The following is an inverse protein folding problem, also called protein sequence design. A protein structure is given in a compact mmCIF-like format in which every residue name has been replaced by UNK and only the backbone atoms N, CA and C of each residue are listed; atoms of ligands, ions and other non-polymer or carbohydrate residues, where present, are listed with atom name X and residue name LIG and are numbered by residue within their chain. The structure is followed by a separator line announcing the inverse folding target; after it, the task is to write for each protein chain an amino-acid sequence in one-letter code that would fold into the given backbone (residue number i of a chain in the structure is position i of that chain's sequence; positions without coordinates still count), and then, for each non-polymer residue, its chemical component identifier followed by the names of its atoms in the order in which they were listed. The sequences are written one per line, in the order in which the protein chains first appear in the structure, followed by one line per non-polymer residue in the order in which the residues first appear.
data_IF_152513124257
#
_entry.id   IF_152513124257
#
_cell.length_a   1.000
_cell.length_b   1.000
_cell.length_c   1.000
_cell.angle_alpha   90.00
_cell.angle_beta   90.00
_cell.angle_gamma   90.00
#
_symmetry.space_group_name_H-M   'P 1'
#
loop_
_entity.id
_entity.type
_entity.pdbx_description
1 polymer ?
#
# COMPACT_ATOMS: atom_id res chain seq x y z
N UNK A 1 13.16 -11.33 0.92
CA UNK A 1 12.78 -11.00 2.15
C UNK A 1 14.37 -9.56 2.38
N UNK A 2 15.45 -9.91 1.62
CA UNK A 2 16.71 -9.17 1.76
C UNK A 2 16.48 -7.99 1.57
N UNK A 3 15.39 -7.51 0.59
CA UNK A 3 15.00 -5.79 0.60
C UNK A 3 14.05 -5.19 1.86
N UNK A 4 13.88 -5.98 2.15
CA UNK A 4 13.08 -5.47 3.46
C UNK A 4 14.07 -5.70 4.72
N UNK A 5 14.86 -6.69 4.90
CA UNK A 5 15.80 -6.59 5.70
C UNK A 5 17.03 -4.94 5.85
N UNK A 6 17.17 -5.03 4.40
CA UNK A 6 17.94 -3.84 3.96
C UNK A 6 17.21 -2.55 4.26
N UNK A 7 15.93 -2.50 4.07
CA UNK A 7 15.40 -1.35 4.02
C UNK A 7 14.99 -1.22 6.04
N UNK A 8 15.08 -2.26 6.71
CA UNK A 8 14.98 -2.37 8.18
C UNK A 8 15.90 -1.58 8.96
N UNK A 9 17.15 -2.26 8.26
CA UNK A 9 18.72 -1.76 8.65
C UNK A 9 19.05 -0.71 8.34
N UNK A 10 18.70 -0.09 7.39
CA UNK A 10 18.45 1.53 6.65
C UNK A 10 17.82 2.36 7.35
N UNK A 11 16.72 1.78 7.87
CA UNK A 11 15.64 3.16 8.26
C UNK A 11 16.06 3.40 10.03
N UNK A 12 16.93 2.44 10.60
CA UNK A 12 17.33 2.03 11.89
C UNK A 12 18.58 2.68 11.84
N UNK A 13 19.70 3.20 11.05
CA UNK A 13 21.15 3.36 10.60
C UNK A 13 20.70 4.91 10.55
N UNK A 14 20.00 5.29 10.00
CA UNK A 14 19.36 6.89 9.44
C UNK A 14 18.22 7.56 10.11
N UNK A 15 18.18 6.98 11.38
CA UNK A 15 17.10 7.41 12.21
C UNK A 15 16.03 7.83 11.82
N UNK A 16 15.31 7.68 10.40
CA UNK A 16 14.26 7.76 9.54
C UNK A 16 13.78 6.67 8.43
N UNK A 17 12.37 6.56 8.34
CA UNK A 17 11.72 5.75 7.45
C UNK A 17 11.84 6.57 6.18
N UNK A 18 11.91 8.03 5.97
CA UNK A 18 11.85 8.49 4.91
C UNK A 18 13.35 8.13 3.84
N UNK A 19 13.21 7.52 2.76
CA UNK A 19 14.13 6.76 2.33
C UNK A 19 14.69 8.11 1.69
N UNK A 20 14.09 9.01 1.21
CA UNK A 20 15.05 10.10 0.46
C UNK A 20 16.42 10.63 1.11
N UNK A 21 16.21 10.68 2.68
CA UNK A 21 17.24 10.93 3.65
C UNK A 21 18.30 10.04 3.57
N UNK A 22 18.08 8.83 3.01
CA UNK A 22 19.58 7.63 2.88
C UNK A 22 20.85 7.51 1.62
N UNK A 23 21.08 9.01 1.37
CA UNK A 23 21.94 9.41 0.43
C UNK A 23 22.11 8.07 -0.44
N UNK A 24 23.13 7.70 -0.55
CA UNK A 24 23.49 6.83 -1.77
C UNK A 24 22.18 5.67 -1.82
N UNK A 25 21.62 5.49 -0.79
CA UNK A 25 20.64 4.28 -0.67
C UNK A 25 18.91 4.99 -0.78
N UNK A 26 18.68 6.03 -1.20
CA UNK A 26 17.50 6.71 -1.51
C UNK A 26 17.01 6.14 -2.50
N UNK A 27 17.56 5.86 -3.60
CA UNK A 27 16.49 4.92 -5.01
C UNK A 27 17.33 3.22 -4.62
N UNK A 28 16.66 2.61 -4.20
CA UNK A 28 16.19 0.80 -4.67
C UNK A 28 17.31 0.76 -5.82
N UNK A 29 18.67 0.20 -5.01
CA UNK A 29 19.37 -0.14 -6.45
C UNK A 29 19.34 -1.83 -5.79
N UNK A 30 19.41 -2.96 -6.41
CA UNK A 30 19.59 -4.34 -6.29
C UNK A 30 21.03 -4.68 -6.59
N UNK A 31 21.62 -4.15 -6.92
CA UNK A 31 23.13 -4.59 -6.74
C UNK A 31 24.30 -4.16 -5.61
N UNK A 32 23.69 -2.39 -4.71
CA UNK A 32 24.09 -2.14 -4.26
C UNK A 32 23.20 -2.54 -2.46
N UNK A 33 22.14 -2.98 -2.74
CA UNK A 33 21.61 -3.81 -1.43
C UNK A 33 22.00 -4.99 -1.89
N UNK A 34 22.63 -5.75 -2.79
CA UNK A 34 23.16 -7.32 -2.86
C UNK A 34 24.66 -6.96 -2.00
N UNK A 35 25.29 -6.27 -2.39
CA UNK A 35 26.15 -5.68 -1.82
C UNK A 35 26.11 -5.50 0.07
N UNK A 36 25.50 -4.57 0.16
CA UNK A 36 25.07 -4.21 1.79
C UNK A 36 24.57 -6.02 2.41
N UNK A 37 24.13 -6.71 2.16
CA UNK A 37 24.08 -7.49 2.76
C UNK A 37 24.74 -9.17 2.33
N UNK A 38 25.68 -8.58 1.94
CA UNK A 38 26.74 -9.83 1.73
C UNK A 38 27.08 -10.41 3.63
N UNK A 39 27.14 -11.60 3.46
CA UNK A 39 27.71 -11.88 4.96
C UNK A 39 29.42 -11.70 4.93
N UNK A 40 30.07 -10.88 4.12
CA UNK A 40 31.17 -10.25 4.46
C UNK A 40 30.99 -8.83 4.71
N UNK A 41 29.92 -8.51 4.74
CA UNK A 41 29.80 -6.96 5.10
C UNK A 41 30.21 -6.71 6.67
N UNK A 42 30.47 -5.58 7.35
CA UNK A 42 30.55 -5.34 8.54
C UNK A 42 28.93 -5.06 9.23
N UNK A 43 28.08 -4.52 8.35
CA UNK A 43 26.50 -4.31 8.57
C UNK A 43 26.29 -5.42 8.71
N UNK A 44 26.23 -6.99 8.22
CA UNK A 44 25.55 -7.74 7.83
C UNK A 44 24.58 -8.85 9.15
N UNK A 45 25.60 -8.96 10.08
CA UNK A 45 24.72 -9.11 11.17
C UNK A 45 23.73 -8.83 12.05
N UNK A 46 23.42 -6.93 11.73
CA UNK A 46 22.33 -6.14 11.93
C UNK A 46 21.50 -6.95 11.07
N UNK A 47 21.74 -6.77 9.63
CA UNK A 47 20.80 -7.16 8.73
C UNK A 47 19.85 -8.92 9.34
N UNK A 48 20.91 -9.51 9.37
CA UNK A 48 20.52 -10.98 9.81
C UNK A 48 19.47 -10.81 10.45
N UNK A 49 19.76 -9.74 11.22
CA UNK A 49 18.44 -10.20 12.64
C UNK A 49 16.75 -9.69 12.24
N UNK A 50 17.03 -9.19 10.93
CA UNK A 50 15.81 -8.65 10.64
C UNK A 50 15.74 -9.63 9.58
N UNK A 51 16.19 -10.08 8.99
CA UNK A 51 15.38 -11.73 8.46
C UNK A 51 15.41 -12.98 9.48
N UNK A 52 15.67 -12.96 10.44
CA UNK A 52 15.95 -13.70 11.31
C UNK A 52 14.36 -13.46 12.03
N UNK A 53 14.53 -12.60 12.82
CA UNK A 53 12.96 -12.01 12.97
C UNK A 53 12.17 -12.68 12.37
N UNK A 54 11.75 -12.04 11.02
CA UNK A 54 10.71 -12.55 9.90
C UNK A 54 10.87 -13.80 9.63
N UNK A 55 11.68 -14.64 9.47
CA UNK A 55 11.79 -16.25 9.95
C UNK A 55 11.09 -16.80 11.09
N UNK A 56 11.28 -16.43 11.70
CA UNK A 56 10.69 -16.99 13.57
C UNK A 56 9.16 -16.22 13.16
N UNK A 57 8.74 -15.10 12.81
CA UNK A 57 7.89 -14.44 12.64
C UNK A 57 6.63 -15.21 11.58
N UNK A 58 7.41 -15.82 10.62
CA UNK A 58 6.40 -16.63 9.87
C UNK A 58 6.05 -18.08 10.29
N UNK A 59 6.91 -19.02 10.71
CA UNK A 59 7.25 -19.95 11.59
C UNK A 59 5.91 -20.08 13.04
N UNK A 60 6.03 -19.08 13.41
CA UNK A 60 4.96 -18.94 14.97
C UNK A 60 3.50 -18.59 14.04
N UNK A 61 3.42 -17.66 13.18
CA UNK A 61 2.71 -17.64 12.65
C UNK A 61 1.66 -19.21 11.37
N UNK A 62 2.66 -19.72 11.36
CA UNK A 62 2.11 -20.61 10.11
C UNK A 62 1.53 -22.19 11.13
N UNK A 63 2.35 -22.02 12.45
CA UNK A 63 2.07 -23.19 13.21
C UNK A 63 0.30 -22.86 14.00
N UNK A 64 0.60 -21.00 14.41
CA UNK A 64 -0.89 -21.29 15.13
C UNK A 64 -1.92 -20.91 14.03
N UNK A 65 -1.84 -20.99 12.97
CA UNK A 65 -2.96 -20.67 11.72
C UNK A 65 -3.34 -22.29 11.55
N UNK A 66 -2.01 -23.23 11.64
CA UNK A 66 -2.69 -24.74 10.93
C UNK A 66 -3.00 -25.09 12.13
N UNK A 67 -2.94 -24.83 13.69
CA UNK A 67 -3.18 -25.62 14.72
C UNK A 67 -4.71 -25.11 14.78
N UNK A 68 -5.01 -23.79 14.47
CA UNK A 68 -6.42 -23.22 14.37
C UNK A 68 -7.01 -24.39 13.54
N UNK A 69 -6.89 -24.50 12.61
CA UNK A 69 -7.63 -25.39 11.00
C UNK A 69 -7.43 -26.55 11.64
N UNK A 70 -6.75 -27.49 12.21
CA UNK A 70 -7.08 -28.87 13.06
C UNK A 70 -8.12 -28.92 14.11
N UNK A 71 -8.48 -27.78 14.31
CA UNK A 71 -9.17 -27.01 15.63
C UNK A 71 -10.48 -26.78 14.93
N UNK A 72 -10.94 -26.78 13.83
CA UNK A 72 -11.93 -26.28 13.08
C UNK A 72 -12.00 -24.68 13.11
N UNK A 73 -11.04 -23.70 13.32
CA UNK A 73 -11.09 -22.70 14.01
C UNK A 73 -10.40 -22.10 12.55
N UNK A 74 -11.25 -21.38 12.09
CA UNK A 74 -10.80 -19.81 10.55
C UNK A 74 -10.28 -19.18 11.35
N UNK A 75 -9.16 -18.45 10.69
CA UNK A 75 -8.51 -17.33 11.07
C UNK A 75 -8.37 -16.79 9.58
N UNK A 76 -9.04 -15.27 9.82
CA UNK A 76 -9.30 -14.51 8.39
C UNK A 76 -8.28 -13.55 8.43
N UNK A 77 -7.54 -13.52 7.42
CA UNK A 77 -6.46 -12.13 7.34
C UNK A 77 -7.96 -10.64 6.63
N UNK A 78 -6.55 -9.97 6.48
CA UNK A 78 -6.94 -8.70 6.24
C UNK A 78 -6.07 -8.06 5.49
N UNK A 79 -6.84 -7.56 4.09
CA UNK A 79 -5.57 -6.57 3.81
C UNK A 79 -5.92 -5.03 3.46
N UNK A 80 -5.05 -4.23 4.08
CA UNK A 80 -5.39 -2.89 3.76
C UNK A 80 -5.22 -2.41 2.57
N UNK A 81 -5.94 -1.35 2.06
CA UNK A 81 -6.11 -0.99 0.85
C UNK A 81 -4.96 -0.01 0.16
N UNK A 82 -4.36 0.50 1.25
CA UNK A 82 -2.76 1.13 0.86
C UNK A 82 -1.87 0.77 1.42
N UNK A 83 -0.86 1.61 1.42
CA UNK A 83 0.68 1.06 2.09
C UNK A 83 1.42 2.42 2.23
N UNK A 84 2.34 2.38 3.65
CA UNK A 84 2.85 3.41 3.95
C UNK A 84 3.63 4.05 2.29
N UNK A 85 3.77 5.70 2.46
CA UNK A 85 4.62 6.29 1.56
C UNK A 85 5.69 5.93 1.93
N UNK A 86 6.46 6.02 2.97
CA UNK A 86 7.86 5.67 3.16
C UNK A 86 7.71 4.58 3.12
N UNK A 87 7.04 3.37 3.22
CA UNK A 87 7.05 1.62 3.45
C UNK A 87 8.46 0.94 2.22
N UNK A 88 8.70 -0.36 2.38
CA UNK A 88 9.96 -1.14 1.60
C UNK A 88 9.06 -1.16 0.07
N UNK A 89 7.91 -1.21 -0.07
CA UNK A 89 7.16 -1.73 -1.11
C UNK A 89 7.50 -0.03 -2.19
N UNK A 90 6.75 1.25 -1.26
CA UNK A 90 7.24 2.04 -2.17
C UNK A 90 8.71 2.69 -2.61
N UNK A 91 9.60 1.83 -1.68
CA UNK A 91 11.18 2.10 -2.35
C UNK A 91 11.42 1.48 -3.21
N UNK A 92 11.22 0.23 -3.29
CA UNK A 92 11.80 -1.43 -4.03
C UNK A 92 10.46 -0.61 -5.43
N UNK A 93 9.31 -0.85 -5.31
CA UNK A 93 8.73 -0.68 -6.59
C UNK A 93 8.25 0.54 -6.79
N UNK A 94 8.62 1.78 -6.82
CA UNK A 94 7.15 2.99 -6.68
C UNK A 94 6.91 3.51 -8.07
N UNK A 95 7.37 3.10 -8.83
CA UNK A 95 6.32 2.48 -10.37
C UNK A 95 4.56 2.02 -9.72
N UNK A 96 4.74 1.10 -9.29
CA UNK A 96 3.43 1.29 -8.67
C UNK A 96 2.58 1.81 -7.64
N UNK A 97 3.08 3.29 -7.59
CA UNK A 97 2.48 4.30 -6.44
C UNK A 97 2.29 5.53 -7.15
N UNK A 98 1.21 6.08 -6.94
CA UNK A 98 0.94 7.77 -7.38
C UNK A 98 1.44 8.47 -6.03
N UNK A 99 2.78 8.68 -5.44
CA UNK A 99 3.32 9.29 -4.66
C UNK A 99 3.03 10.89 -4.72
N UNK A 100 2.35 11.29 -5.89
CA UNK A 100 1.75 13.15 -5.98
C UNK A 100 -0.11 13.36 -5.85
N UNK A 101 -0.33 11.82 -5.45
CA UNK A 101 -1.86 11.98 -4.52
C UNK A 101 -1.47 10.97 -3.22
N UNK A 102 -3.26 11.03 -2.81
CA UNK A 102 -3.27 10.24 -1.38
C UNK A 102 -4.23 10.11 -1.62
N UNK A 103 -4.20 8.95 -0.61
CA UNK A 103 -5.82 8.21 -0.60
C UNK A 103 -6.87 8.56 0.40
N UNK A 104 -8.23 8.39 0.73
CA UNK A 104 -8.59 9.33 1.56
C UNK A 104 -10.55 8.51 1.11
N UNK A 105 -11.31 9.63 2.09
CA UNK A 105 -12.54 9.86 1.56
C UNK A 105 -13.11 11.15 1.15
N UNK A 106 -14.53 11.45 0.57
CA UNK A 106 -15.11 12.54 0.48
C UNK A 106 -15.55 12.94 1.49
N UNK A 107 -15.85 13.86 1.94
CA UNK A 107 -16.94 14.43 2.92
C UNK A 107 -18.12 13.50 3.49
N UNK A 108 -18.62 13.62 4.41
CA UNK A 108 -19.77 12.96 4.78
C UNK A 108 -20.38 13.01 6.31
N UNK A 109 -21.14 12.74 6.51
CA UNK A 109 -22.28 12.70 7.75
C UNK A 109 -21.11 12.58 9.01
N UNK A 110 -20.32 11.89 9.28
CA UNK A 110 -19.02 11.59 10.16
C UNK A 110 -17.92 12.29 9.68
N UNK A 111 -17.53 12.86 8.46
CA UNK A 111 -16.11 13.70 8.33
C UNK A 111 -16.88 14.79 7.55
N UNK A 112 -16.84 15.86 7.71
CA UNK A 112 -17.35 17.03 7.32
C UNK A 112 -15.96 17.70 6.24
N UNK A 113 -15.01 17.15 6.72
CA UNK A 113 -13.96 18.01 5.96
C UNK A 113 -13.06 16.45 4.91
N UNK A 114 -14.32 15.33 4.70
CA UNK A 114 -13.53 14.20 4.48
C UNK A 114 -12.50 13.42 5.43
N UNK A 115 -11.86 12.84 4.54
CA UNK A 115 -10.92 11.75 5.50
C UNK A 115 -9.17 11.76 4.41
N UNK A 116 -8.09 12.07 5.09
CA UNK A 116 -7.03 11.84 3.95
C UNK A 116 -6.13 10.74 5.17
N UNK A 117 -6.12 9.72 4.22
CA UNK A 117 -5.26 8.13 5.30
C UNK A 117 -3.58 8.59 4.91
N UNK A 118 -3.09 10.12 4.63
CA UNK A 118 -1.95 9.98 3.86
C UNK A 118 -1.41 9.02 3.12
N UNK A 119 -1.51 7.85 2.18
CA UNK A 119 -1.33 6.63 1.70
C UNK A 119 -1.31 7.10 0.22
N UNK A 120 -0.21 6.93 -0.59
CA UNK A 120 -0.30 6.84 -1.87
C UNK A 120 -1.27 6.24 -2.67
N UNK A 121 -1.81 6.37 -3.53
CA UNK A 121 -2.64 5.72 -4.81
C UNK A 121 -1.81 4.61 -5.69
N UNK A 122 -2.75 3.48 -5.93
CA UNK A 122 -2.02 2.74 -6.60
C UNK A 122 -2.31 3.18 -8.26
N UNK A 123 -1.12 3.33 -9.33
CA UNK A 123 -0.76 3.08 -10.68
C UNK A 123 -1.26 1.90 -11.16
N UNK A 124 -3.03 1.51 -11.76
CA UNK A 124 -3.26 0.41 -12.06
C UNK A 124 -3.03 0.52 -13.55
N UNK A 125 -2.65 1.56 -14.05
CA UNK A 125 -1.77 1.61 -15.63
C UNK A 125 -0.81 0.68 -15.49
N UNK A 126 0.25 1.07 -14.45
CA UNK A 126 1.63 0.14 -14.57
C UNK A 126 1.33 -0.69 -14.17
N UNK A 127 0.77 -1.11 -13.24
CA UNK A 127 -0.09 -2.97 -12.43
C UNK A 127 -0.70 -3.52 -13.89
N UNK A 128 -1.33 -3.69 -14.52
CA UNK A 128 -2.28 -3.57 -15.52
C UNK A 128 -0.87 -4.61 -16.62
N UNK A 129 0.27 -3.54 -16.89
CA UNK A 129 1.50 -4.00 -18.26
C UNK A 129 2.00 -5.65 -17.47
N UNK A 130 1.98 -5.53 -15.93
CA UNK A 130 2.65 -7.03 -15.69
C UNK A 130 1.84 -7.83 -15.19
N UNK A 131 0.54 -7.60 -15.54
CA UNK A 131 -0.79 -8.56 -14.77
C UNK A 131 -0.91 -8.17 -13.65
N UNK A 132 -0.96 -7.33 -12.53
CA UNK A 132 -0.95 -7.10 -11.28
C UNK A 132 -0.17 -8.06 -10.20
N UNK A 133 1.30 -7.95 -11.07
CA UNK A 133 2.13 -9.21 -10.54
C UNK A 133 2.23 -8.90 -9.02
N UNK A 134 2.21 -7.35 -8.35
CA UNK A 134 2.49 -6.79 -7.00
C UNK A 134 1.29 -7.42 -6.25
N UNK A 135 0.14 -7.45 -6.23
CA UNK A 135 -1.14 -7.63 -5.93
C UNK A 135 -1.12 -9.64 -5.73
N UNK A 136 -0.73 -9.99 -7.17
CA UNK A 136 -0.50 -11.54 -6.98
C UNK A 136 0.35 -12.40 -5.71
N UNK A 137 1.92 -11.56 -6.00
CA UNK A 137 2.60 -11.68 -4.41
C UNK A 137 1.88 -11.35 -3.59
N UNK A 138 1.27 -10.81 -3.56
CA UNK A 138 0.57 -10.04 -2.07
C UNK A 138 -0.45 -11.48 -1.84
N UNK A 139 -1.34 -12.10 -2.31
CA UNK A 139 -2.16 -12.48 -2.16
C UNK A 139 -1.63 -13.83 -2.06
N UNK A 140 -0.97 -14.40 -2.36
CA UNK A 140 -0.21 -15.84 -2.63
C UNK A 140 0.34 -16.00 -1.42
N UNK A 141 0.72 -14.97 -0.79
CA UNK A 141 1.71 -14.74 0.46
C UNK A 141 0.37 -14.68 1.70
N UNK A 142 -0.53 -14.12 1.77
CA UNK A 142 -1.82 -14.07 2.53
C UNK A 142 -2.45 -15.95 2.30
N UNK A 143 -2.20 -16.77 1.16
CA UNK A 143 -3.00 -17.70 1.26
C UNK A 143 -1.93 -18.64 1.98
N UNK A 144 -0.75 -18.47 2.66
CA UNK A 144 0.16 -18.93 2.97
C UNK A 144 -0.56 -19.17 4.25
N UNK A 145 -1.17 -18.63 4.94
CA UNK A 145 -1.46 -18.21 6.49
C UNK A 145 -3.01 -18.41 6.28
N UNK A 146 -3.74 -17.73 5.48
CA UNK A 146 -5.51 -17.69 6.11
C UNK A 146 -5.91 -17.99 5.27
N UNK A 147 -7.29 -19.03 4.91
CA UNK A 147 -8.63 -19.75 4.03
C UNK A 147 -9.43 -18.33 3.88
N UNK A 148 -9.40 -18.15 4.71
CA UNK A 148 -10.31 -16.17 4.07
C UNK A 148 -9.47 -15.12 4.45
N UNK A 149 -9.99 -14.05 3.54
CA UNK A 149 -9.26 -12.31 3.52
C UNK A 149 -10.45 -11.84 3.68
N UNK A 150 -10.54 -10.41 4.37
CA UNK A 150 -11.50 -9.20 4.10
C UNK A 150 -10.17 -8.29 3.12
N UNK A 151 -10.79 -7.81 2.37
CA UNK A 151 -10.06 -6.91 1.61
C UNK A 151 -10.93 -5.70 1.97
N UNK A 152 -10.12 -4.61 2.48
CA UNK A 152 -10.58 -3.33 3.48
C UNK A 152 -10.50 -2.21 2.28
N UNK A 153 -12.00 -1.82 2.79
CA UNK A 153 -11.67 -0.76 1.23
C UNK A 153 -12.36 -0.98 0.10
N UNK A 154 -12.80 -2.10 -0.42
CA UNK A 154 -13.22 -2.48 -1.91
C UNK A 154 -12.99 -1.65 -2.85
N UNK A 155 -14.26 -0.69 -2.72
CA UNK A 155 -14.16 0.35 -3.47
C UNK A 155 -12.69 1.28 -3.97
N UNK A 156 -12.14 1.07 -3.41
CA UNK A 156 -10.71 2.00 -4.14
C UNK A 156 -10.30 1.04 -4.70
N UNK A 157 -10.57 -0.14 -5.08
CA UNK A 157 -9.87 -1.12 -6.38
C UNK A 157 -10.73 -0.78 -7.76
N UNK A 158 -11.95 0.30 -7.53
CA UNK A 158 -12.59 0.52 -8.82
C UNK A 158 -12.45 1.92 -8.86
N UNK A 159 -12.81 3.26 -7.66
CA UNK A 159 -12.34 4.38 -7.88
C UNK A 159 -11.95 4.99 -6.40
N UNK A 160 -11.02 5.03 -6.37
CA UNK A 160 -10.28 5.98 -5.10
C UNK A 160 -10.89 7.23 -5.11
N UNK A 161 -10.98 7.58 -3.75
CA UNK A 161 -10.91 9.26 -3.25
C UNK A 161 -9.60 9.71 -3.28
N UNK A 162 -8.72 10.68 -3.99
CA UNK A 162 -7.71 11.04 -4.21
C UNK A 162 -7.49 12.47 -3.96
N UNK A 163 -6.49 12.77 -2.91
CA UNK A 163 -6.51 13.81 -2.31
C UNK A 163 -4.98 14.50 -3.49
N UNK A 164 -4.07 15.49 -3.63
CA UNK A 164 -3.37 15.92 -4.03
C UNK A 164 -2.41 15.85 -3.03
N UNK A 165 -1.08 15.73 -3.03
CA UNK A 165 -0.05 15.64 -1.73
C UNK A 165 -0.02 16.75 -0.82
N UNK A 166 0.00 17.83 -1.61
CA UNK A 166 0.21 19.38 -0.91
C UNK A 166 -1.21 19.46 -0.29
N UNK A 167 -2.04 18.84 -0.41
CA UNK A 167 -3.22 19.31 0.92
C UNK A 167 -3.53 18.15 1.89
N UNK A 168 -3.82 18.87 2.86
CA UNK A 168 -4.19 18.33 3.84
C UNK A 168 -5.43 17.57 4.00
N UNK A 169 -6.94 18.37 3.96
CA UNK A 169 -7.77 17.82 4.18
C UNK A 169 -8.31 17.09 2.71
N UNK A 170 -9.75 16.25 2.86
CA UNK A 170 -10.51 15.27 2.36
C UNK A 170 -11.06 16.15 0.93
N UNK A 171 -11.36 16.93 1.70
CA UNK A 171 -12.66 18.25 1.05
C UNK A 171 -11.60 17.95 -0.70
N UNK A 172 -10.45 18.16 -0.45
CA UNK A 172 -9.78 18.69 -1.93
C UNK A 172 -9.54 17.62 -2.56
N UNK A 173 -10.16 16.57 -2.36
CA UNK A 173 -9.85 15.27 -3.37
C UNK A 173 -10.81 15.50 -4.40
N UNK A 174 -10.43 14.29 -5.58
CA UNK A 174 -11.70 13.72 -6.38
C UNK A 174 -11.32 12.67 -6.79
N UNK A 175 -12.73 11.92 -7.27
CA UNK A 175 -12.85 10.39 -7.33
C UNK A 175 -11.48 10.40 -8.48
N UNK A 176 -10.94 8.94 -8.52
CA UNK A 176 -9.79 8.27 -9.75
C UNK A 176 -10.00 7.01 -9.60
N UNK A 177 -10.55 6.29 -11.15
CA UNK A 177 -10.40 7.22 -12.17
C UNK A 177 -11.54 8.38 -11.91
N UNK A 178 -11.52 9.56 -12.58
CA UNK A 178 -12.73 10.20 -12.93
C UNK A 178 -13.68 9.94 -13.87
N UNK A 179 -14.51 9.45 -13.83
CA UNK A 179 -15.75 9.06 -14.99
C UNK A 179 -16.74 9.99 -15.17
N UNK A 180 -16.18 11.33 -15.96
CA UNK A 180 -16.84 12.47 -15.99
C UNK A 180 -18.63 11.74 -16.41
N UNK A 181 -20.01 11.68 -16.12
CA UNK A 181 -21.22 11.63 -16.69
C UNK A 181 -21.36 13.18 -17.59
N UNK A 182 -21.90 12.92 -18.48
CA UNK A 182 -22.62 13.78 -19.52
C UNK A 182 -23.87 14.86 -18.96
N UNK A 183 -24.36 15.88 -18.83
CA UNK A 183 -25.36 16.35 -19.01
C UNK A 183 -26.71 15.37 -19.32
N UNK A 184 -26.45 14.69 -20.68
CA UNK A 184 -27.50 14.31 -21.58
C UNK A 184 -27.97 12.62 -20.64
N UNK A 185 -26.70 12.24 -20.46
CA UNK A 185 -26.39 10.93 -19.69
C UNK A 185 -27.15 11.16 -18.30
N UNK A 186 -27.20 11.86 -17.63
CA UNK A 186 -27.67 12.15 -16.09
C UNK A 186 -29.15 12.37 -16.57
N UNK A 187 -29.52 12.92 -17.06
CA UNK A 187 -30.96 13.35 -17.84
C UNK A 187 -31.78 12.27 -18.16
N UNK A 188 -30.98 11.72 -18.81
CA UNK A 188 -31.48 10.68 -19.57
C UNK A 188 -31.71 9.13 -18.10
N UNK A 189 -31.21 9.66 -17.59
CA UNK A 189 -31.54 9.18 -15.92
C UNK A 189 -32.87 9.41 -15.13
N UNK A 190 -33.20 10.24 -15.40
CA UNK A 190 -34.14 11.34 -14.92
C UNK A 190 -33.69 12.39 -13.88
N UNK A 191 -32.62 12.28 -13.85
CA UNK A 191 -31.67 13.57 -13.02
C UNK A 191 -32.00 14.75 -13.21
N UNK A 192 -32.14 15.98 -12.60
CA UNK A 192 -32.45 17.12 -13.03
C UNK A 192 -31.52 17.50 -12.16
N UNK A 193 -30.42 18.32 -12.52
CA UNK A 193 -29.12 18.81 -12.34
C UNK A 193 -29.23 19.99 -11.99
N UNK A 194 -29.77 21.00 -10.77
CA UNK A 194 -29.69 22.29 -10.72
C UNK A 194 -27.96 22.54 -10.79
N UNK A 195 -27.72 23.02 -11.79
CA UNK A 195 -26.14 23.27 -11.85
C UNK A 195 -25.76 24.35 -11.31
N UNK A 196 -26.26 25.36 -10.88
CA UNK A 196 -26.79 26.83 -10.63
C UNK A 196 -26.13 26.88 -8.96
N UNK A 197 -27.33 25.66 -8.28
CA UNK A 197 -27.17 25.53 -6.42
C UNK A 197 -25.67 24.85 -6.51
N UNK A 198 -24.98 24.16 -7.16
CA UNK A 198 -24.31 23.10 -6.93
C UNK A 198 -22.39 23.64 -7.37
N UNK A 199 -22.53 24.55 -7.92
CA UNK A 199 -21.44 25.29 -8.85
C UNK A 199 -20.61 26.65 -7.75
#
# INVERSE_FOLDING_TARGET
LIPYAAYSFLRDKFHTSDFNNWRKYSKYDPELIQTLCNEKSADYKEIALHLFIQFELHVQLLKACNYGREKGVLVKGDIPIGISRTSVEAWIEPQYFNMNGQAGAPPDAFSTNGQNWGMPTYNWLVMQKDNYRWWQKRFKKMAEYFTAYRIDHILGFFRIWEIPSCQVQGLMGHFRPALPLSEKEIHGWGFHADIERYC
#
